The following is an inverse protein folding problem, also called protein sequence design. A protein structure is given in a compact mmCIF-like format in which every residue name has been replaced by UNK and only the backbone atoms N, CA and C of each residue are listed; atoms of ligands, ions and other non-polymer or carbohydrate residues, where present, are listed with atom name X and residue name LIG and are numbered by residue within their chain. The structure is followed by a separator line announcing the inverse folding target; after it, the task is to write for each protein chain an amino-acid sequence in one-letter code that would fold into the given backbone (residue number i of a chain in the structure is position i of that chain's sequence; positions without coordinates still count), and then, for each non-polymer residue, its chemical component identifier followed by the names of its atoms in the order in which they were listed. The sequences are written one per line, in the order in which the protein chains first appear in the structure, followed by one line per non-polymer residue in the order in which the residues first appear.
data_IF_789275308407
#
_entry.id   IF_789275308407
#
_cell.length_a   1.000
_cell.length_b   1.000
_cell.length_c   1.000
_cell.angle_alpha   90.00
_cell.angle_beta   90.00
_cell.angle_gamma   90.00
#
_symmetry.space_group_name_H-M   'P 1'
#
loop_
_entity.id
_entity.type
_entity.pdbx_description
1 polymer ?
#
# COMPACT_ATOMS: atom_id res chain seq x y z
N UNK A 1 -17.29 28.42 4.64
CA UNK A 1 -16.97 27.64 3.71
C UNK A 1 -15.64 27.18 4.24
N UNK A 2 -15.24 28.05 5.37
CA UNK A 2 -14.05 27.17 6.00
C UNK A 2 -14.06 25.32 6.83
N UNK A 3 -15.28 25.46 6.58
CA UNK A 3 -16.01 24.09 7.29
C UNK A 3 -15.27 23.14 5.71
N UNK A 4 -15.62 23.49 4.79
CA UNK A 4 -14.80 22.30 3.85
C UNK A 4 -13.49 22.20 3.78
N UNK A 5 -12.93 23.34 4.28
CA UNK A 5 -11.43 22.78 3.89
C UNK A 5 -10.87 22.32 5.22
N UNK A 6 -11.90 21.87 6.35
CA UNK A 6 -11.56 21.45 7.34
C UNK A 6 -11.35 19.83 6.89
N UNK A 7 -13.00 19.78 6.23
CA UNK A 7 -13.02 18.11 6.41
C UNK A 7 -11.72 17.84 5.14
N UNK A 8 -11.60 18.36 4.01
CA UNK A 8 -10.52 18.87 3.44
C UNK A 8 -8.89 17.95 3.59
N UNK A 9 -9.17 18.61 4.50
CA UNK A 9 -7.59 18.40 5.28
C UNK A 9 -7.39 17.14 5.93
N UNK A 10 -8.29 16.58 6.50
CA UNK A 10 -8.67 15.90 7.29
C UNK A 10 -8.68 14.55 5.87
N UNK A 11 -9.27 14.46 5.34
CA UNK A 11 -9.31 13.16 4.16
C UNK A 11 -7.84 13.44 3.25
N UNK A 12 -7.21 14.41 3.31
CA UNK A 12 -6.07 14.01 2.61
C UNK A 12 -4.89 13.50 3.61
N UNK A 13 -5.05 13.58 4.77
CA UNK A 13 -4.61 13.25 5.45
C UNK A 13 -4.60 11.53 5.53
N UNK A 14 -5.90 11.30 5.89
CA UNK A 14 -6.44 9.44 5.57
C UNK A 14 -5.60 9.07 4.13
N UNK A 15 -5.75 9.65 3.54
CA UNK A 15 -5.28 9.73 2.43
C UNK A 15 -3.55 9.28 2.37
N UNK A 16 -3.43 9.96 3.02
CA UNK A 16 -1.75 10.03 2.49
C UNK A 16 -1.07 9.16 3.41
N UNK A 17 -1.77 8.24 4.67
CA UNK A 17 -1.63 7.27 5.27
C UNK A 17 -1.61 6.40 4.68
N UNK A 18 -3.14 5.91 4.12
CA UNK A 18 -3.76 4.71 3.07
C UNK A 18 -2.54 4.63 1.66
N UNK A 19 -2.21 5.84 0.97
CA UNK A 19 -1.80 5.96 0.27
C UNK A 19 -0.02 6.12 0.35
N UNK A 20 0.57 5.60 0.90
CA UNK A 20 2.01 5.00 1.16
C UNK A 20 2.73 5.42 -0.20
N UNK A 21 3.70 6.10 -0.66
CA UNK A 21 4.43 5.85 -1.91
C UNK A 21 4.84 4.71 -2.43
N UNK A 22 4.39 3.36 -2.71
CA UNK A 22 4.51 2.09 -2.82
C UNK A 22 4.96 2.12 -4.62
N UNK A 23 5.74 1.45 -4.28
CA UNK A 23 6.96 1.67 -5.88
C UNK A 23 6.99 0.45 -6.36
N UNK A 24 7.39 -0.01 -7.22
CA UNK A 24 8.10 -1.65 -8.15
C UNK A 24 9.40 -1.84 -7.00
N UNK A 25 9.45 -2.82 -6.37
CA UNK A 25 10.89 -3.04 -6.26
C UNK A 25 11.18 -3.20 -4.51
N UNK A 26 9.35 -2.29 -3.73
CA UNK A 26 9.31 -2.09 -2.39
C UNK A 26 9.02 -3.13 -1.61
N UNK A 27 9.20 -3.33 -0.58
CA UNK A 27 8.66 -4.35 0.20
C UNK A 27 7.19 -3.85 1.20
N UNK A 28 6.44 -5.00 1.19
CA UNK A 28 5.06 -4.38 1.36
C UNK A 28 4.36 -5.90 2.43
N UNK A 29 3.32 -5.44 3.16
CA UNK A 29 2.81 -6.38 3.90
C UNK A 29 0.94 -6.29 3.38
N UNK A 30 0.55 -6.87 3.58
CA UNK A 30 -0.91 -6.61 3.20
C UNK A 30 -1.96 -7.08 3.88
N UNK A 31 -1.98 -7.43 5.36
CA UNK A 31 -2.89 -7.39 6.19
C UNK A 31 -2.25 -6.69 7.79
N UNK A 32 -2.71 -7.10 8.48
CA UNK A 32 -2.68 -6.72 9.46
C UNK A 32 -1.35 -7.35 10.26
N UNK A 33 -1.02 -8.37 9.60
CA UNK A 33 0.12 -9.28 10.44
C UNK A 33 1.63 -8.75 9.38
N UNK A 34 2.72 -8.62 10.48
CA UNK A 34 4.05 -8.08 9.38
C UNK A 34 4.09 -9.15 8.28
N UNK A 35 3.86 -10.35 8.79
CA UNK A 35 4.39 -11.22 7.64
C UNK A 35 2.75 -12.04 6.62
N UNK A 36 3.37 -12.51 5.44
CA UNK A 36 4.29 -12.42 4.94
C UNK A 36 4.55 -11.46 4.64
N UNK A 37 6.15 -11.10 4.16
CA UNK A 37 6.70 -10.17 3.22
C UNK A 37 6.52 -10.50 2.06
N UNK A 38 6.21 -9.48 1.13
CA UNK A 38 5.63 -9.30 -0.38
C UNK A 38 6.65 -8.43 -0.93
N UNK A 39 6.98 -8.58 -2.47
CA UNK A 39 8.03 -7.23 -3.11
C UNK A 39 7.04 -6.63 -4.37
N UNK A 40 6.90 -5.52 -4.52
CA UNK A 40 6.03 -5.23 -5.64
C UNK A 40 6.51 -5.58 -6.47
N UNK A 41 5.68 -6.24 -7.83
CA UNK A 41 6.54 -6.49 -8.93
C UNK A 41 6.24 -5.66 -10.02
N UNK A 42 4.34 -5.35 -9.79
CA UNK A 42 4.39 -4.25 -10.94
C UNK A 42 2.91 -3.76 -10.35
N UNK A 43 2.91 -2.44 -10.66
CA UNK A 43 1.33 -1.73 -10.16
C UNK A 43 0.54 -1.03 -11.52
N UNK A 44 -0.18 -1.71 -11.62
CA UNK A 44 -1.18 -1.29 -12.29
C UNK A 44 -2.10 -0.43 -11.79
N UNK A 45 -2.67 0.68 -11.96
CA UNK A 45 -3.80 1.36 -11.76
C UNK A 45 -4.01 0.72 -9.79
N UNK A 46 -5.22 0.77 -9.30
CA UNK A 46 -5.32 0.46 -8.06
C UNK A 46 -5.23 -0.91 -7.33
N UNK A 47 -4.05 -1.62 -8.10
CA UNK A 47 -3.94 -3.19 -8.50
C UNK A 47 -2.13 -3.46 -8.35
N UNK A 48 -1.93 -4.27 -7.16
CA UNK A 48 -0.87 -4.68 -7.02
C UNK A 48 -0.11 -5.91 -7.12
N UNK A 49 0.72 -6.19 -8.00
CA UNK A 49 1.30 -7.81 -8.56
C UNK A 49 2.39 -7.96 -7.05
N UNK A 50 2.02 -8.63 -6.26
CA UNK A 50 3.30 -9.05 -5.31
C UNK A 50 3.40 -10.39 -5.44
N UNK A 51 4.83 -10.36 -4.86
CA UNK A 51 5.44 -11.65 -5.10
C UNK A 51 5.57 -12.26 -3.52
N UNK A 52 5.85 -13.09 -3.20
CA UNK A 52 5.87 -13.26 -1.75
C UNK A 52 7.60 -13.57 -1.37
N UNK A 53 8.13 -12.93 -0.93
CA UNK A 53 9.68 -13.29 -0.83
C UNK A 53 9.66 -14.58 -0.02
N UNK A 54 9.53 -15.05 0.70
CA UNK A 54 9.57 -16.60 0.88
C UNK A 54 9.82 -17.71 0.26
N UNK A 55 8.59 -17.69 -0.63
CA UNK A 55 8.06 -18.70 -1.48
C UNK A 55 7.86 -18.55 -2.36
N UNK A 56 8.37 -17.31 -3.26
CA UNK A 56 8.01 -16.83 -4.66
C UNK A 56 6.85 -16.64 -5.39
N UNK A 57 5.84 -17.33 -4.52
CA UNK A 57 4.49 -17.16 -4.99
C UNK A 57 3.81 -15.59 -5.36
N UNK A 58 3.17 -15.42 -6.49
CA UNK A 58 2.51 -13.98 -7.20
C UNK A 58 0.93 -14.23 -6.35
N UNK A 59 0.97 -12.98 -6.05
CA UNK A 59 -0.31 -12.71 -5.33
C UNK A 59 -0.89 -11.22 -6.04
N UNK A 60 -2.06 -10.39 -6.21
CA UNK A 60 -2.90 -9.61 -6.89
C UNK A 60 -3.80 -9.01 -6.30
N UNK A 61 -3.71 -7.94 -5.49
CA UNK A 61 -4.51 -7.11 -4.29
C UNK A 61 -4.14 -5.63 -4.60
N UNK A 62 -5.43 -5.53 -4.07
CA UNK A 62 -5.75 -3.57 -4.04
C UNK A 62 -4.49 -3.34 -3.47
N UNK A 63 -4.37 -1.92 -4.08
CA UNK A 63 -2.90 -1.53 -3.40
C UNK A 63 -3.35 -0.78 -2.75
N UNK A 64 -4.45 0.06 -1.83
CA UNK A 64 -4.57 0.27 -0.86
C UNK A 64 -4.46 -0.59 0.43
N UNK A 65 -4.62 -1.71 0.27
CA UNK A 65 -4.16 -3.09 1.54
C UNK A 65 -2.68 -3.30 1.28
N UNK A 66 -1.68 -2.50 0.76
CA UNK A 66 -0.33 -2.88 0.87
C UNK A 66 0.06 -1.52 1.83
N UNK A 67 0.70 -2.11 2.99
CA UNK A 67 2.03 -1.03 3.40
C UNK A 67 2.89 -1.24 3.32
N UNK A 68 4.34 -0.37 3.16
CA UNK A 68 5.87 -0.51 3.04
C UNK A 68 5.71 -0.97 4.63
N UNK A 69 6.86 -2.25 4.54
CA UNK A 69 7.85 -2.07 5.67
C UNK A 69 8.72 -1.32 6.12
N UNK A 70 8.70 -1.30 7.44
CA UNK A 70 10.01 -0.13 7.99
C UNK A 70 11.04 -0.35 7.60
N UNK A 71 12.18 0.57 7.31
CA UNK A 71 13.07 0.25 6.37
C UNK A 71 14.21 -0.42 8.25
#
# INVERSE_FOLDING_TARGET
MASVSYSDVFKIKLEREHDEDIHVGDLVRTGQNAFPHYEVIAIHGDKAWLRNVQNGQDAVTNLNRCRRLPA
#
